data_IF_067257014984
#
_entry.id   IF_067257014984
#
_cell.length_a   1.000
_cell.length_b   1.000
_cell.length_c   1.000
_cell.angle_alpha   90.00
_cell.angle_beta   90.00
_cell.angle_gamma   90.00
#
_symmetry.space_group_name_H-M   'P 1'
#
loop_
_entity.id
_entity.type
_entity.pdbx_description
1 polymer ?
#
# COMPACT_ATOMS: atom_id res chain seq x y z
N UNK A 1 20.98 16.32 12.03
CA UNK A 1 20.48 15.30 11.12
C UNK A 1 19.06 15.19 10.62
N UNK A 2 19.02 15.51 9.43
CA UNK A 2 17.12 15.33 9.07
C UNK A 2 16.98 14.46 7.89
N UNK A 3 16.40 13.36 8.35
CA UNK A 3 16.36 12.09 7.24
C UNK A 3 15.17 13.00 6.34
N UNK A 4 15.28 11.92 4.97
CA UNK A 4 14.33 12.48 4.30
C UNK A 4 13.02 11.18 4.70
N UNK A 5 11.75 11.96 4.60
CA UNK A 5 10.65 11.49 4.95
C UNK A 5 9.96 11.01 3.76
N UNK A 6 9.84 9.30 3.97
CA UNK A 6 9.36 8.27 2.96
C UNK A 6 7.73 8.06 3.14
N UNK A 7 7.13 7.19 2.66
CA UNK A 7 6.19 6.94 2.95
C UNK A 7 6.08 5.08 2.88
N UNK A 8 5.67 4.75 3.68
CA UNK A 8 5.31 2.69 3.86
C UNK A 8 4.34 3.17 3.18
N UNK A 9 3.66 2.27 2.54
CA UNK A 9 2.49 1.62 1.90
C UNK A 9 2.57 0.06 1.81
N UNK A 10 1.57 -0.44 2.71
CA UNK A 10 1.25 -1.81 3.15
C UNK A 10 -0.11 -2.59 2.48
N UNK A 11 -0.51 -3.72 2.50
CA UNK A 11 -1.48 -4.47 2.02
C UNK A 11 -1.21 -5.97 2.94
N UNK A 12 -2.70 -5.78 3.69
CA UNK A 12 -2.48 -7.39 4.48
C UNK A 12 -4.21 -8.06 4.21
N UNK A 13 -3.84 -9.10 4.34
CA UNK A 13 -5.64 -9.48 4.28
C UNK A 13 -5.46 -10.96 5.54
N UNK A 14 -6.61 -11.16 5.60
CA UNK A 14 -6.81 -12.09 6.74
C UNK A 14 -8.76 -12.56 6.82
N UNK A 15 -8.73 -13.63 7.92
CA UNK A 15 -9.88 -13.52 8.44
C UNK A 15 -9.80 -13.94 9.97
N UNK A 16 -10.62 -14.06 10.65
CA UNK A 16 -10.94 -14.49 12.13
C UNK A 16 -10.09 -14.84 12.92
N UNK A 17 -9.02 -15.69 12.13
CA UNK A 17 -8.08 -16.66 13.07
C UNK A 17 -6.26 -16.02 12.49
N UNK A 18 -6.03 -15.38 11.19
CA UNK A 18 -4.82 -14.96 10.20
C UNK A 18 -5.08 -13.93 9.89
N UNK A 19 -3.92 -13.26 9.71
CA UNK A 19 -3.52 -12.37 8.99
C UNK A 19 -2.31 -12.75 8.25
N UNK A 20 -1.94 -12.32 6.62
CA UNK A 20 -1.07 -12.50 5.71
C UNK A 20 -1.13 -10.94 5.09
N UNK A 21 0.42 -10.54 5.07
CA UNK A 21 1.13 -9.61 4.16
C UNK A 21 0.95 -9.56 2.68
N UNK A 22 -0.15 -9.11 1.87
CA UNK A 22 -0.49 -9.21 0.50
C UNK A 22 0.86 -8.18 -0.49
N UNK A 23 1.53 -7.33 0.32
CA UNK A 23 2.55 -6.78 -0.77
C UNK A 23 2.55 -5.34 0.29
N UNK A 24 3.85 -4.57 -0.39
CA UNK A 24 4.22 -3.35 0.28
C UNK A 24 5.13 -2.17 -0.70
N UNK A 25 4.85 -0.85 -0.29
CA UNK A 25 6.54 -0.42 -0.90
C UNK A 25 6.67 1.03 -0.37
N UNK A 26 8.05 1.47 -0.60
CA UNK A 26 8.18 2.57 -0.04
C UNK A 26 8.58 3.55 -0.80
N UNK A 27 7.69 4.75 -1.03
CA UNK A 27 7.36 5.58 -1.58
C UNK A 27 7.85 6.87 -1.57
N UNK A 28 8.55 7.57 -2.30
CA UNK A 28 9.24 8.87 -2.00
C UNK A 28 8.36 10.08 -1.66
N UNK A 29 7.57 10.16 -2.39
CA UNK A 29 5.72 10.97 -1.89
C UNK A 29 4.44 10.12 -1.35
N UNK A 30 4.06 11.27 -0.80
CA UNK A 30 2.59 10.31 -0.23
C UNK A 30 1.49 9.83 -1.97
N UNK A 31 2.06 10.97 -2.74
CA UNK A 31 0.99 10.56 -3.86
C UNK A 31 1.09 9.49 -4.71
N UNK A 32 2.39 8.67 -4.59
CA UNK A 32 2.97 7.62 -5.20
C UNK A 32 2.93 6.67 -3.99
N UNK A 33 2.42 6.70 -2.70
CA UNK A 33 2.02 5.75 -1.84
C UNK A 33 0.54 5.58 -2.02
N UNK A 34 -0.41 6.45 -2.05
CA UNK A 34 -1.47 6.40 -2.51
C UNK A 34 -2.24 6.11 -3.62
N UNK A 35 -1.31 6.26 -4.67
CA UNK A 35 -1.37 5.68 -5.82
C UNK A 35 -0.95 4.34 -5.79
N UNK A 36 -0.13 3.66 -5.15
CA UNK A 36 0.11 2.38 -4.87
C UNK A 36 -0.93 1.65 -4.36
N UNK A 37 -1.57 2.36 -3.52
CA UNK A 37 -2.43 1.33 -2.03
C UNK A 37 -3.90 1.07 -3.46
N UNK A 38 -4.09 2.51 -4.09
CA UNK A 38 -5.50 2.66 -5.10
C UNK A 38 -5.08 1.34 -6.18
N UNK A 39 -3.80 0.95 -6.73
CA UNK A 39 -4.00 -0.13 -7.62
C UNK A 39 -3.45 -1.42 -7.09
N UNK A 40 -3.03 -1.50 -5.76
CA UNK A 40 -3.53 -2.67 -4.87
C UNK A 40 -5.09 -3.00 -4.76
N UNK A 41 -5.87 -1.90 -3.96
CA UNK A 41 -7.30 -1.89 -3.77
C UNK A 41 -8.08 -2.89 -4.85
N UNK A 42 -7.77 -1.99 -6.05
CA UNK A 42 -8.33 -2.58 -7.66
C UNK A 42 -7.80 -4.12 -7.85
N UNK A 43 -6.46 -4.48 -7.68
CA UNK A 43 -6.32 -5.82 -7.78
C UNK A 43 -6.97 -6.77 -7.26
N UNK A 44 -6.94 -6.66 -5.41
CA UNK A 44 -7.60 -7.17 -4.51
C UNK A 44 -8.93 -7.38 -4.96
N UNK A 45 -9.70 -6.24 -5.45
CA UNK A 45 -10.85 -6.18 -5.49
C UNK A 45 -11.53 -7.53 -7.14
N UNK A 46 -10.41 -7.26 -7.98
CA UNK A 46 -10.55 -7.95 -9.06
C UNK A 46 -10.14 -9.30 -8.94
N UNK A 47 -9.36 -9.64 -8.01
CA UNK A 47 -9.07 -10.95 -7.55
C UNK A 47 -10.07 -11.99 -7.19
N UNK A 48 -10.50 -11.24 -6.24
CA UNK A 48 -11.83 -11.85 -4.93
C UNK A 48 -13.10 -11.34 -5.96
N UNK A 49 -13.18 -10.54 -6.74
CA UNK A 49 -14.83 -10.37 -7.76
C UNK A 49 -14.48 -10.54 -9.34
N UNK A 50 -14.25 -11.25 -9.86
CA UNK A 50 -13.87 -10.99 -11.21
C UNK A 50 -15.22 -10.77 -12.11
N UNK A 51 -14.94 -10.11 -12.82
CA UNK A 51 -16.14 -10.03 -13.70
C UNK A 51 -16.43 -11.57 -14.54
N UNK A 52 -17.88 -11.59 -15.34
CA UNK A 52 -18.14 -13.24 -15.62
C UNK A 52 -17.12 -13.65 -16.90
N UNK A 53 -16.15 -12.54 -17.93
CA UNK A 53 -15.53 -12.54 -18.72
C UNK A 53 -14.18 -12.40 -18.71
N UNK A 54 -13.87 -12.75 -17.74
CA UNK A 54 -12.46 -12.72 -17.37
C UNK A 54 -11.95 -13.60 -18.68
N UNK A 55 -10.65 -13.58 -18.74
CA UNK A 55 -10.17 -14.12 -19.57
C UNK A 55 -9.05 -15.44 -19.56
N UNK A 56 -8.82 -15.09 -17.90
CA UNK A 56 -8.06 -16.43 -17.70
C UNK A 56 -9.54 -17.56 -16.64
N UNK A 57 -10.59 -17.20 -16.75
CA UNK A 57 -11.76 -18.34 -16.36
C UNK A 57 -12.14 -18.93 -17.61
N UNK A 58 -12.30 -20.08 -17.54
CA UNK A 58 -12.95 -20.91 -18.74
C UNK A 58 -14.81 -20.14 -18.90
N UNK A 59 -14.97 -20.34 -19.92
CA UNK A 59 -16.65 -19.93 -20.14
C UNK A 59 -17.73 -20.93 -19.03
N UNK A 60 -18.52 -20.38 -18.20
CA UNK A 60 -19.26 -20.91 -17.34
C UNK A 60 -18.57 -21.53 -16.04
N UNK A 61 -17.13 -20.79 -15.95
CA UNK A 61 -16.88 -20.55 -14.57
C UNK A 61 -16.86 -19.72 -13.78
N UNK A 62 -17.74 -18.58 -14.30
CA UNK A 62 -17.94 -17.15 -13.29
C UNK A 62 -19.25 -17.10 -13.25
N UNK A 63 -20.00 -16.89 -12.71
CA UNK A 63 -21.55 -17.36 -12.39
C UNK A 63 -22.16 -15.72 -11.57
N UNK A 64 -22.97 -14.75 -12.10
CA UNK A 64 -23.29 -13.55 -11.17
C UNK A 64 -24.65 -14.72 -10.02
N UNK A 65 -23.72 -14.02 -8.44
CA UNK A 65 -24.16 -14.04 -7.19
C UNK A 65 -24.81 -13.01 -6.74
N UNK A 66 -26.55 -13.08 -6.51
CA UNK A 66 -26.75 -12.36 -5.48
C UNK A 66 -26.30 -11.45 -4.57
N UNK A 67 -25.71 -10.17 -4.26
CA UNK A 67 -25.01 -9.61 -3.19
C UNK A 67 -25.78 -9.70 -2.08
N UNK A 68 -25.17 -10.54 -1.30
CA UNK A 68 -25.74 -10.35 -0.05
C UNK A 68 -24.38 -10.43 1.46
N UNK A 69 -25.24 -9.26 1.99
CA UNK A 69 -24.10 -8.41 3.38
C UNK A 69 -23.14 -7.44 2.50
N UNK A 70 -22.10 -7.35 3.48
CA UNK A 70 -20.99 -6.51 3.79
C UNK A 70 -19.79 -7.13 2.17
N UNK A 71 -19.88 -6.43 1.20
CA UNK A 71 -18.48 -6.87 0.24
C UNK A 71 -17.92 -5.57 0.01
N UNK A 72 -16.32 -6.87 0.08
CA UNK A 72 -14.83 -6.51 0.39
C UNK A 72 -14.87 -5.93 -0.75
N UNK A 73 -15.12 -6.40 -2.31
CA UNK A 73 -14.60 -5.92 -3.68
C UNK A 73 -15.18 -4.80 -3.75
N UNK A 74 -16.12 -4.41 -3.73
CA UNK A 74 -16.86 -3.29 -3.35
C UNK A 74 -16.53 -2.38 -3.39
N UNK A 75 -16.08 -2.37 -1.55
CA UNK A 75 -15.79 -1.22 -0.49
C UNK A 75 -14.37 -0.96 -1.22
N UNK A 76 -13.47 -1.81 -1.56
CA UNK A 76 -12.33 -1.71 -2.38
C UNK A 76 -12.22 -0.37 -3.74
N UNK A 77 -13.29 -1.18 -4.15
CA UNK A 77 -13.22 -0.41 -5.60
C UNK A 77 -14.09 0.93 -5.66
N UNK A 78 -14.89 1.40 -4.24
CA UNK A 78 -15.14 2.57 -3.69
C UNK A 78 -14.13 3.41 -3.17
N UNK A 79 -13.54 2.80 -2.19
CA UNK A 79 -12.43 3.67 -1.59
C UNK A 79 -11.26 3.95 -3.06
N UNK A 80 -11.23 3.05 -4.27
CA UNK A 80 -9.93 3.62 -5.20
C UNK A 80 -10.67 4.64 -5.73
N UNK A 81 -12.07 4.71 -6.06
CA UNK A 81 -12.84 5.73 -7.11
C UNK A 81 -12.90 7.10 -6.05
N UNK A 82 -13.37 6.65 -4.81
CA UNK A 82 -13.58 7.71 -4.10
C UNK A 82 -12.75 8.73 -3.74
N UNK A 83 -12.10 10.36 -4.48
CA UNK A 83 -11.57 11.47 -4.53
C UNK A 83 -11.88 12.59 -3.48
N UNK A 84 -12.91 11.95 -2.25
CA UNK A 84 -13.09 12.57 -0.86
C UNK A 84 -12.01 11.78 -0.12
N UNK A 85 -12.23 10.13 -0.05
CA UNK A 85 -11.58 9.13 0.41
C UNK A 85 -9.82 9.61 0.55
N UNK A 86 -9.72 9.60 -0.62
CA UNK A 86 -8.03 9.93 -1.52
C UNK A 86 -7.90 11.23 -1.25
N UNK A 87 -8.45 12.10 -0.85
CA UNK A 87 -8.25 13.43 -0.46
C UNK A 87 -7.79 13.73 1.23
N UNK A 88 -8.61 12.42 1.94
CA UNK A 88 -8.89 12.84 3.09
C UNK A 88 -7.32 11.98 3.88
N UNK A 89 -6.82 11.02 3.00
CA UNK A 89 -5.96 10.17 3.04
C UNK A 89 -4.58 11.16 2.75
N UNK A 90 -4.74 11.87 2.02
CA UNK A 90 -3.79 12.70 1.46
C UNK A 90 -3.12 13.20 2.77
N UNK A 91 -4.14 14.08 3.48
CA UNK A 91 -4.33 14.97 4.23
C UNK A 91 -3.56 14.66 5.68
N UNK A 92 -4.01 13.19 6.21
CA UNK A 92 -3.54 12.38 7.37
C UNK A 92 -2.03 12.46 6.95
N UNK A 93 -1.65 11.97 5.82
CA UNK A 93 -0.30 11.71 5.79
C UNK A 93 0.58 13.32 5.41
N UNK A 94 0.28 14.02 4.87
CA UNK A 94 0.58 15.47 5.39
C UNK A 94 0.63 15.81 6.56
N UNK A 95 0.08 15.51 7.30
CA UNK A 95 0.05 16.00 8.87
C UNK A 95 0.72 14.65 9.78
N UNK A 96 1.71 14.33 8.96
CA UNK A 96 2.80 13.13 9.78
C UNK A 96 2.20 11.55 10.56
N UNK A 97 0.23 12.04 10.30
CA UNK A 97 -0.26 10.43 10.52
C UNK A 97 -0.41 8.88 9.82
N UNK A 98 -0.65 8.52 10.38
CA UNK A 98 -0.70 6.74 9.50
C UNK A 98 -2.31 7.03 9.22
N UNK A 99 -2.13 6.38 7.94
CA UNK A 99 -3.97 6.04 7.38
C UNK A 99 -4.03 5.03 7.48
N UNK A 100 -5.52 4.31 7.37
CA UNK A 100 -6.14 2.54 7.34
C UNK A 100 -7.12 3.23 6.48
N UNK A 101 -7.17 2.06 5.80
CA UNK A 101 -8.83 1.63 5.40
C UNK A 101 -8.81 0.37 5.23
N UNK A 102 -9.95 -0.41 5.54
CA UNK A 102 -10.51 -1.65 6.34
C UNK A 102 -11.69 -1.97 5.69
N UNK A 103 -11.51 -2.96 4.29
CA UNK A 103 -12.65 -3.81 3.64
C UNK A 103 -13.10 -4.73 4.10
N UNK A 104 -14.64 -5.17 4.45
CA UNK A 104 -14.51 -6.83 4.72
C UNK A 104 -15.99 -7.11 4.48
N UNK A 105 -16.05 -8.80 4.42
CA UNK A 105 -17.17 -9.26 4.18
C UNK A 105 -16.73 -10.47 4.68
N UNK A 106 -18.08 -11.41 4.71
CA UNK A 106 -18.39 -12.85 5.40
C UNK A 106 -17.02 -13.58 5.52
N UNK A 107 -16.56 -13.74 4.19
CA UNK A 107 -14.97 -14.28 4.11
C UNK A 107 -13.58 -14.09 4.96
N UNK A 108 -13.71 -12.55 4.79
CA UNK A 108 -12.31 -11.98 5.59
C UNK A 108 -12.41 -10.49 5.71
N UNK A 109 -11.16 -9.97 5.59
CA UNK A 109 -11.00 -8.41 5.68
C UNK A 109 -9.78 -8.13 4.84
N UNK A 110 -9.24 -7.13 4.11
CA UNK A 110 -8.12 -6.12 3.86
C UNK A 110 -7.56 -5.03 4.16
N UNK A 111 -7.26 -4.64 4.78
CA UNK A 111 -6.55 -3.16 5.01
C UNK A 111 -5.63 -2.76 4.35
N UNK A 112 -5.92 -1.51 3.56
CA UNK A 112 -4.88 -0.56 3.01
C UNK A 112 -4.32 0.28 4.15
N UNK A 113 -3.33 0.43 4.26
CA UNK A 113 -2.36 1.11 4.95
C UNK A 113 -1.23 1.76 4.81
N UNK A 114 -1.21 3.18 5.31
CA UNK A 114 0.20 3.73 4.77
C UNK A 114 0.70 5.01 6.19
N UNK A 115 2.24 5.19 6.26
CA UNK A 115 2.26 5.73 7.01
C UNK A 115 3.44 6.69 6.27
N UNK A 116 4.24 7.61 6.99
CA UNK A 116 5.58 8.30 6.95
C UNK A 116 6.47 7.59 7.09
N UNK A 117 7.87 7.41 7.27
CA UNK A 117 8.81 7.04 7.97
C UNK A 117 10.08 8.13 7.36
N UNK A 118 10.67 7.73 8.68
CA UNK A 118 12.19 8.77 8.29
C UNK A 118 13.19 7.50 7.87
N UNK A 119 14.04 7.92 7.06
CA UNK A 119 14.83 7.07 6.35
C UNK A 119 15.87 8.19 7.02
N UNK A 120 17.03 7.29 7.63
CA UNK A 120 18.47 7.98 8.19
C UNK A 120 19.06 8.08 6.88
N UNK A 121 19.62 9.87 6.95
CA UNK A 121 20.38 10.09 5.83
C UNK A 121 21.99 8.92 6.20
N UNK A 122 22.12 7.93 5.10
CA UNK A 122 24.03 7.82 5.31
C UNK A 122 24.47 8.73 6.02
N UNK A 123 25.31 8.31 7.02
CA UNK A 123 26.32 9.01 7.19
C UNK A 123 27.18 9.23 6.21
N UNK A 124 28.03 10.23 5.56
CA UNK A 124 28.73 10.57 4.82
C UNK A 124 30.03 9.51 5.59
N UNK A 125 31.18 9.12 4.84
CA UNK A 125 32.36 8.67 5.05
C UNK A 125 32.95 9.25 5.56
N UNK A 126 33.30 9.40 6.69
CA UNK A 126 35.08 10.39 7.29
C UNK A 126 35.45 10.05 5.64
N UNK A 127 35.66 11.71 5.95
CA UNK A 127 37.19 11.87 4.78
C UNK A 127 38.57 11.11 5.61
N UNK A 128 38.50 10.30 4.86
CA UNK A 128 40.20 9.58 5.71
C UNK A 128 40.91 10.65 4.69
N UNK A 129 41.61 11.08 6.22
CA UNK A 129 42.80 12.46 6.21
C UNK A 129 43.27 11.61 4.88
N UNK A 130 43.99 12.13 3.75
CA UNK A 130 44.99 11.82 2.67
C UNK A 130 46.30 11.74 3.28
N UNK A 131 46.25 10.55 3.26
CA UNK A 131 48.25 10.25 4.10
C UNK A 131 49.39 10.75 2.62
N UNK A 132 49.18 11.97 3.23
CA UNK A 132 50.27 12.72 2.72
C UNK A 132 51.53 13.00 3.07
N UNK A 133 51.99 12.10 4.27
CA UNK A 133 53.25 11.90 4.41
C UNK A 133 54.12 11.08 4.31
N UNK A 134 54.59 10.20 4.31
CA UNK A 134 55.56 9.52 4.07
C UNK A 134 56.60 8.15 3.14
N UNK A 135 57.01 9.54 1.96
CA UNK A 135 57.70 9.61 1.37
C UNK A 135 58.97 10.79 1.39
N UNK A 136 59.73 11.00 2.33
CA UNK A 136 61.15 11.78 2.51
C UNK A 136 61.47 10.59 3.69
N UNK A 137 62.63 9.70 3.25
CA UNK A 137 64.38 9.35 3.84
C UNK A 137 64.41 8.78 2.90
#
# INVERSE_FOLDING_TARGET
>A
MSGAVRYLAEVYGGDGARSLWLGGTVAPTRCLALRWLRGQAVRIADGLDPGPDRAWAPPGTLWTTPHAGADAPTQLRYWAADMGLQETAFRYLADGMPYGFLARDASGWYRLYARPVHVPSAPTPAEEPHRADRTRQ
#
